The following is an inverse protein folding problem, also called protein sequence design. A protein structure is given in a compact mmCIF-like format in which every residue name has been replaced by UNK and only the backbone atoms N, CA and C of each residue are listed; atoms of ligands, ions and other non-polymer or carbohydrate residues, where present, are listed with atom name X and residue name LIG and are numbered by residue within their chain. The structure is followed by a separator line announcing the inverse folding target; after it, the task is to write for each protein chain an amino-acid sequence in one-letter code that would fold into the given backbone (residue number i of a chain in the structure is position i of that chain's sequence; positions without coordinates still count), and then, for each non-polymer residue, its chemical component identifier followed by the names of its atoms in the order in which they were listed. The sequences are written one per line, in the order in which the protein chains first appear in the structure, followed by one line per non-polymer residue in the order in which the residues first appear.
data_IF_500983752994
#
_entry.id   IF_500983752994
#
_cell.length_a   1.000
_cell.length_b   1.000
_cell.length_c   1.000
_cell.angle_alpha   90.00
_cell.angle_beta   90.00
_cell.angle_gamma   90.00
#
_symmetry.space_group_name_H-M   'P 1'
#
loop_
_entity.id
_entity.type
_entity.pdbx_description
1 polymer ?
#
# COMPACT_ATOMS: atom_id res chain seq x y z
N UNK A 1 14.62 -6.55 -0.35
CA UNK A 1 14.11 -5.78 0.02
C UNK A 1 14.51 -4.80 -0.70
N UNK A 2 14.79 -3.82 -1.39
CA UNK A 2 16.06 -2.79 -1.46
C UNK A 2 14.75 -1.54 -1.10
N UNK A 3 15.07 -0.25 -0.35
CA UNK A 3 14.71 0.82 -0.08
C UNK A 3 13.75 1.76 -1.42
N UNK A 4 12.55 2.11 -0.86
CA UNK A 4 11.73 2.80 -1.65
C UNK A 4 10.65 2.07 -2.62
N UNK A 5 10.47 0.70 -2.16
CA UNK A 5 10.11 -0.28 -3.54
C UNK A 5 8.64 -0.96 -2.65
N UNK A 6 7.77 -1.31 -4.11
CA UNK A 6 6.60 -2.38 -3.61
C UNK A 6 7.22 -3.14 -4.35
N UNK A 7 6.69 -4.65 -3.72
CA UNK A 7 7.18 -5.86 -4.30
C UNK A 7 5.50 -6.72 -4.44
N UNK A 8 5.37 -7.50 -5.00
CA UNK A 8 4.27 -8.27 -5.22
C UNK A 8 4.88 -9.57 -6.00
N UNK A 9 4.27 -10.36 -4.97
CA UNK A 9 5.24 -11.81 -4.76
C UNK A 9 4.42 -12.81 -5.55
N UNK A 10 5.66 -13.16 -6.65
CA UNK A 10 5.34 -14.12 -7.84
C UNK A 10 5.09 -13.23 -8.92
N UNK A 11 5.23 -12.10 -9.18
CA UNK A 11 5.10 -11.53 -10.34
C UNK A 11 6.48 -11.20 -11.42
N UNK A 12 5.90 -10.96 -12.53
CA UNK A 12 7.79 -10.97 -13.31
C UNK A 12 8.30 -9.92 -13.24
N UNK A 13 8.44 -9.13 -11.97
CA UNK A 13 9.78 -8.26 -11.28
C UNK A 13 9.79 -8.78 -10.46
N UNK A 14 10.69 -9.61 -9.59
CA UNK A 14 11.74 -9.96 -8.16
C UNK A 14 11.79 -8.69 -7.63
N UNK A 15 13.00 -8.15 -8.37
CA UNK A 15 13.08 -6.71 -7.96
C UNK A 15 12.48 -5.91 -7.42
N UNK A 16 11.02 -5.40 -7.55
CA UNK A 16 10.09 -4.77 -7.16
C UNK A 16 10.15 -3.49 -8.16
N UNK A 17 9.03 -2.61 -7.69
CA UNK A 17 8.89 -1.23 -8.08
C UNK A 17 9.16 -0.48 -7.75
N UNK A 18 10.14 0.77 -7.67
CA UNK A 18 10.48 1.95 -7.66
C UNK A 18 9.36 2.71 -7.20
N UNK A 19 8.92 3.58 -5.94
CA UNK A 19 8.02 4.11 -5.44
C UNK A 19 8.32 5.68 -5.68
N UNK A 20 7.28 6.12 -6.72
CA UNK A 20 7.83 7.40 -7.20
C UNK A 20 6.95 8.56 -6.35
N UNK A 21 5.82 8.35 -6.00
CA UNK A 21 4.81 8.94 -4.61
C UNK A 21 4.65 8.69 -3.44
N UNK A 22 5.08 9.09 -2.12
CA UNK A 22 4.63 8.30 -0.75
C UNK A 22 3.74 9.87 -0.36
N UNK A 23 2.79 9.69 0.06
CA UNK A 23 2.06 10.63 0.92
C UNK A 23 1.38 9.80 2.29
N UNK A 24 1.89 10.27 3.28
CA UNK A 24 1.32 9.84 4.77
C UNK A 24 0.75 10.99 5.24
N UNK A 25 -0.13 11.44 5.41
CA UNK A 25 -1.49 12.51 6.24
C UNK A 25 -1.69 12.21 7.12
N UNK A 26 -2.14 13.00 8.19
CA UNK A 26 -3.07 12.94 9.65
C UNK A 26 -3.93 13.45 9.60
N UNK A 27 -4.84 13.07 10.29
CA UNK A 27 -6.60 13.77 9.81
C UNK A 27 -7.03 13.32 11.56
N UNK A 28 -7.46 14.88 11.97
CA UNK A 28 -8.15 14.78 13.11
C UNK A 28 -9.76 14.07 13.14
N UNK A 29 -10.52 13.58 13.46
CA UNK A 29 -12.33 12.88 13.32
C UNK A 29 -12.24 12.40 14.98
N UNK A 30 -12.88 13.28 14.99
CA UNK A 30 -13.66 12.90 16.80
C UNK A 30 -12.67 12.89 18.20
N UNK A 31 -11.50 13.73 17.82
CA UNK A 31 -10.69 13.53 18.72
C UNK A 31 -9.33 12.53 18.73
N UNK A 32 -9.55 11.59 17.89
CA UNK A 32 -8.65 10.81 17.70
C UNK A 32 -8.28 10.99 16.08
N UNK A 33 -6.60 10.93 15.95
CA UNK A 33 -5.98 10.68 14.76
C UNK A 33 -5.80 10.07 13.88
N UNK A 34 -6.83 9.75 12.79
CA UNK A 34 -6.30 8.67 11.66
C UNK A 34 -5.25 9.42 10.43
N UNK A 35 -4.73 8.21 9.75
CA UNK A 35 -3.98 8.31 8.78
C UNK A 35 -4.31 7.79 7.39
N UNK A 36 -3.65 8.65 6.56
CA UNK A 36 -3.72 8.39 5.43
C UNK A 36 -2.77 8.21 4.64
N UNK A 37 -2.54 7.22 3.54
CA UNK A 37 -1.36 6.89 3.14
C UNK A 37 -1.72 6.65 1.28
N UNK A 38 -1.25 7.77 0.94
CA UNK A 38 -1.27 7.18 -0.54
C UNK A 38 0.29 6.92 -1.58
N UNK A 39 0.14 5.89 -2.24
CA UNK A 39 1.64 5.07 -3.04
C UNK A 39 1.63 5.05 -3.95
N UNK A 40 2.29 5.35 -5.54
CA UNK A 40 2.26 5.33 -6.46
C UNK A 40 3.41 4.73 -7.20
N UNK A 41 3.54 3.60 -7.27
CA UNK A 41 4.57 2.68 -8.05
C UNK A 41 5.00 3.34 -9.75
N UNK A 42 6.38 3.89 -10.03
CA UNK A 42 6.73 3.85 -11.16
C UNK A 42 6.09 2.49 -12.28
N UNK A 43 6.10 2.98 -13.20
CA UNK A 43 6.33 1.97 -14.76
C UNK A 43 6.27 0.67 -14.08
N UNK A 44 5.80 -0.52 -13.95
CA UNK A 44 6.14 -1.71 -14.42
C UNK A 44 7.69 -1.67 -15.33
N UNK A 45 7.31 -1.65 -16.11
CA UNK A 45 8.71 -1.79 -17.00
C UNK A 45 9.64 -0.42 -17.35
N UNK A 46 9.62 0.12 -16.43
CA UNK A 46 10.56 1.53 -16.12
C UNK A 46 11.90 1.16 -16.27
N UNK A 47 12.50 -0.09 -15.35
CA UNK A 47 14.04 -0.32 -15.28
C UNK A 47 14.12 -1.32 -16.05
N UNK A 48 13.03 -2.48 -16.33
CA UNK A 48 13.35 -3.63 -16.81
C UNK A 48 12.40 -3.57 -18.30
N UNK A 49 12.53 -4.07 -19.26
CA UNK A 49 11.32 -4.34 -20.40
C UNK A 49 11.58 -6.01 -20.43
N UNK A 50 10.89 -6.56 -20.12
CA UNK A 50 10.06 -8.01 -20.44
C UNK A 50 9.34 -8.01 -21.67
N UNK A 51 10.43 -8.53 -22.23
CA UNK A 51 10.04 -9.10 -24.29
C UNK A 51 9.49 -9.95 -23.83
N UNK A 52 8.24 -10.27 -23.93
CA UNK A 52 7.53 -11.54 -24.17
C UNK A 52 8.04 -12.35 -25.14
N UNK A 53 7.48 -13.64 -25.78
CA UNK A 53 7.90 -14.65 -26.62
C UNK A 53 6.04 -14.76 -26.69
N UNK A 54 6.38 -15.14 -27.90
CA UNK A 54 5.03 -15.57 -28.45
C UNK A 54 4.91 -16.97 -28.34
N UNK A 55 5.40 -17.42 -28.13
CA UNK A 55 5.07 -19.33 -26.80
C UNK A 55 4.90 -19.26 -25.75
N UNK A 56 5.26 -18.26 -24.90
CA UNK A 56 5.19 -18.15 -23.39
C UNK A 56 3.79 -18.47 -23.09
N UNK A 57 3.49 -19.69 -21.88
CA UNK A 57 2.44 -20.27 -22.03
C UNK A 57 2.22 -19.75 -20.17
N UNK A 58 1.76 -18.57 -20.10
CA UNK A 58 1.18 -17.92 -18.60
C UNK A 58 0.24 -19.04 -18.26
N UNK A 59 0.20 -19.16 -17.00
CA UNK A 59 -0.84 -19.53 -16.20
C UNK A 59 -1.99 -18.84 -16.01
N UNK A 60 -1.53 -17.89 -15.96
CA UNK A 60 -2.13 -16.48 -15.28
C UNK A 60 -1.99 -15.09 -15.62
N UNK A 61 -3.00 -14.25 -15.64
CA UNK A 61 -2.05 -12.56 -16.00
C UNK A 61 -1.30 -12.11 -14.22
N UNK A 62 -1.15 -12.66 -13.26
CA UNK A 62 -0.41 -12.35 -12.92
C UNK A 62 1.05 -12.76 -12.83
N UNK A 63 1.38 -14.27 -13.65
CA UNK A 63 2.34 -14.43 -14.34
C UNK A 63 3.01 -13.79 -15.66
N UNK A 64 1.97 -13.11 -16.35
CA UNK A 64 2.04 -12.81 -17.40
C UNK A 64 2.79 -10.78 -18.01
N UNK A 65 3.79 -11.07 -18.15
CA UNK A 65 4.69 -9.29 -18.49
C UNK A 65 3.40 -8.33 -18.97
N UNK A 66 3.04 -9.07 -20.29
CA UNK A 66 2.31 -7.83 -20.51
C UNK A 66 0.83 -7.57 -20.25
N UNK A 67 0.48 -8.32 -19.30
CA UNK A 67 -1.06 -8.06 -18.63
C UNK A 67 -1.02 -6.78 -17.47
N UNK A 68 0.66 -6.94 -16.74
CA UNK A 68 1.04 -5.71 -15.62
C UNK A 68 1.36 -4.60 -16.60
N UNK A 69 2.28 -4.40 -17.66
CA UNK A 69 2.26 -3.43 -18.61
C UNK A 69 0.96 -2.74 -18.91
N UNK A 70 -0.04 -3.61 -19.18
CA UNK A 70 -1.50 -2.77 -19.96
C UNK A 70 -1.99 -1.58 -18.54
N UNK A 71 -1.77 -2.49 -17.40
CA UNK A 71 -1.83 -1.42 -16.32
C UNK A 71 -1.16 -0.38 -15.76
N UNK A 72 0.03 -0.61 -16.46
CA UNK A 72 1.16 0.93 -16.64
C UNK A 72 2.05 0.96 -14.93
N UNK A 73 0.77 1.12 -13.71
CA UNK A 73 1.69 1.36 -12.15
C UNK A 73 0.62 0.78 -11.65
N UNK A 74 1.28 0.61 -10.27
CA UNK A 74 0.48 0.50 -8.89
C UNK A 74 -0.11 1.72 -8.46
N UNK A 75 -1.19 2.11 -8.27
CA UNK A 75 -1.52 2.83 -6.93
C UNK A 75 -2.52 2.23 -5.81
N UNK A 76 -1.58 2.75 -4.75
CA UNK A 76 -2.49 1.72 -3.34
C UNK A 76 -2.68 3.35 -2.59
N UNK A 77 -4.33 3.20 -2.12
CA UNK A 77 -4.53 4.58 -1.31
C UNK A 77 -5.90 4.59 -0.52
N UNK A 78 -5.48 5.08 0.49
CA UNK A 78 -6.81 5.73 1.40
C UNK A 78 -7.55 6.43 0.92
N UNK A 79 -7.66 7.77 -0.02
CA UNK A 79 -7.88 8.74 -0.25
C UNK A 79 -8.29 8.91 -1.82
N UNK A 80 -7.83 8.17 -2.97
CA UNK A 80 -8.21 8.33 -3.84
C UNK A 80 -9.29 8.37 -4.45
N UNK A 81 -9.89 7.41 -4.19
CA UNK A 81 -11.32 6.75 -4.86
C UNK A 81 -11.90 6.71 -4.05
N UNK A 82 -12.12 6.69 -2.38
CA UNK A 82 -13.27 6.82 -1.15
C UNK A 82 -12.08 7.56 0.19
N UNK A 83 -12.90 7.50 0.91
CA UNK A 83 -12.75 8.06 2.03
C UNK A 83 -12.68 7.01 3.38
N UNK A 84 -11.34 6.41 3.02
CA UNK A 84 -11.06 5.71 3.76
C UNK A 84 -9.62 6.27 5.26
N UNK A 85 -8.73 5.13 5.14
CA UNK A 85 -7.91 6.07 6.17
C UNK A 85 -8.05 4.55 7.09
N UNK A 86 -7.47 4.71 8.56
CA UNK A 86 -7.17 3.86 9.56
C UNK A 86 -7.13 4.93 10.84
N UNK A 87 -7.46 4.85 12.08
CA UNK A 87 -7.48 5.22 13.61
C UNK A 87 -6.14 4.72 13.89
N UNK A 88 -5.20 5.69 14.84
CA UNK A 88 -4.09 5.17 15.32
C UNK A 88 -4.03 5.66 16.43
N UNK A 89 -4.45 6.96 17.11
CA UNK A 89 -4.52 7.02 18.53
C UNK A 89 -5.26 8.37 18.90
N UNK A 90 -5.52 8.37 20.04
CA UNK A 90 -6.42 9.71 20.33
C UNK A 90 -4.94 11.02 20.11
N UNK A 91 -6.19 12.29 20.08
CA UNK A 91 -5.04 13.03 19.24
C UNK A 91 -4.09 13.68 20.51
N UNK A 92 -4.56 13.68 21.89
CA UNK A 92 -3.33 13.55 22.62
C UNK A 92 -2.47 12.41 22.93
N UNK A 93 -2.25 11.28 22.30
CA UNK A 93 -1.49 10.45 22.36
C UNK A 93 -0.58 10.83 21.15
N UNK A 94 -0.87 11.78 20.06
CA UNK A 94 -0.17 11.76 18.98
C UNK A 94 1.06 12.38 19.01
N UNK A 95 2.13 11.75 19.10
CA UNK A 95 4.14 11.74 19.06
C UNK A 95 4.67 11.05 18.11
N UNK A 96 5.68 11.90 18.27
CA UNK A 96 6.68 10.81 17.43
C UNK A 96 6.90 9.36 17.89
N UNK A 97 7.27 9.90 19.48
CA UNK A 97 7.62 8.58 20.26
C UNK A 97 6.29 7.42 20.55
N UNK A 98 5.00 7.82 20.45
CA UNK A 98 4.29 7.29 20.59
C UNK A 98 4.26 5.82 19.28
N UNK A 99 4.75 6.37 18.10
CA UNK A 99 4.26 5.59 16.92
C UNK A 99 5.79 5.11 16.62
N UNK A 100 6.59 5.43 17.66
CA UNK A 100 8.00 4.45 17.28
C UNK A 100 7.98 3.01 17.92
N UNK A 101 8.37 1.77 16.73
CA UNK A 101 8.14 0.98 16.41
C UNK A 101 6.35 0.17 16.70
N UNK A 102 5.23 1.32 16.52
CA UNK A 102 4.27 1.03 16.46
C UNK A 102 3.84 -0.38 15.47
N UNK A 103 3.23 -1.15 15.38
CA UNK A 103 2.86 -2.08 14.32
C UNK A 103 1.01 -2.13 14.58
N UNK A 104 0.62 -2.07 13.28
CA UNK A 104 -1.02 -2.14 13.03
C UNK A 104 -1.18 -3.21 12.13
N UNK A 105 -2.42 -3.92 12.68
CA UNK A 105 -2.77 -4.53 11.36
C UNK A 105 -4.60 -3.93 11.36
N UNK A 106 -4.70 -3.96 10.04
CA UNK A 106 -6.07 -2.97 9.63
C UNK A 106 -6.42 -4.03 8.23
N UNK A 107 -7.63 -4.09 8.47
CA UNK A 107 -8.76 -5.04 8.00
C UNK A 107 -8.09 -6.57 8.08
N UNK A 108 -8.17 -6.95 9.09
CA UNK A 108 -7.30 -8.35 9.20
C UNK A 108 -8.51 -9.90 8.81
N UNK A 109 -9.65 -9.05 8.89
CA UNK A 109 -10.93 -9.90 8.49
C UNK A 109 -11.76 -9.25 7.56
N UNK A 110 -11.44 -9.10 6.20
CA UNK A 110 -11.93 -8.39 4.76
C UNK A 110 -13.32 -9.17 4.73
N UNK A 111 -13.56 -10.54 5.37
CA UNK A 111 -14.67 -10.92 5.17
C UNK A 111 -15.80 -10.38 5.76
N UNK A 112 -15.56 -10.02 6.53
CA UNK A 112 -17.13 -9.22 7.80
C UNK A 112 -16.97 -7.78 6.72
N UNK A 113 -16.02 -7.45 5.75
CA UNK A 113 -16.69 -5.86 4.86
C UNK A 113 -17.03 -6.02 4.18
N UNK A 114 -18.43 -5.50 3.73
CA UNK A 114 -19.06 -5.67 2.41
C UNK A 114 -19.45 -4.78 1.86
N UNK A 115 -19.19 -3.46 1.88
CA UNK A 115 -18.60 -2.57 1.14
C UNK A 115 -17.39 -2.14 0.39
N UNK A 116 -17.26 -2.41 -0.65
CA UNK A 116 -15.89 -1.99 -1.09
C UNK A 116 -15.22 -0.45 -0.35
N UNK A 117 -16.16 0.33 -0.23
CA UNK A 117 -15.43 1.68 0.17
C UNK A 117 -15.66 1.83 2.05
N UNK A 118 -15.61 0.15 2.47
CA UNK A 118 -15.58 -0.03 3.90
C UNK A 118 -13.91 -0.33 4.08
N UNK A 119 -13.21 -0.54 2.87
CA UNK A 119 -11.69 -0.89 3.11
C UNK A 119 -11.01 0.41 3.66
N UNK A 120 -10.09 0.29 4.53
CA UNK A 120 -9.14 1.44 4.80
C UNK A 120 -8.51 1.56 3.63
N UNK A 121 -8.07 0.75 2.19
CA UNK A 121 -7.29 1.19 1.04
C UNK A 121 -7.81 0.63 -0.16
N UNK A 122 -7.82 0.91 -1.02
CA UNK A 122 -8.10 0.26 -2.15
C UNK A 122 -6.88 0.61 -2.97
N UNK A 123 -6.86 -0.35 -4.24
CA UNK A 123 -5.98 -0.59 -5.03
C UNK A 123 -6.42 -0.61 -6.39
N UNK A 124 -5.51 -0.12 -7.29
CA UNK A 124 -5.36 -0.47 -8.74
C UNK A 124 -3.72 -0.98 -9.18
N UNK A 125 -4.15 -1.99 -9.42
CA UNK A 125 -2.49 -3.08 -9.94
C UNK A 125 -2.78 -3.54 -11.37
N UNK A 126 -3.81 -4.64 -11.28
CA UNK A 126 -3.76 -4.81 -12.72
C UNK A 126 -5.39 -4.95 -12.56
N UNK A 127 -6.12 -3.63 -12.46
CA UNK A 127 -7.12 -3.59 -12.97
C UNK A 127 -7.62 -3.12 -10.86
N UNK A 128 -8.88 -2.59 -10.78
CA UNK A 128 -9.69 -2.30 -9.66
C UNK A 128 -9.89 -3.54 -8.78
N UNK A 129 -8.66 -3.72 -7.93
CA UNK A 129 -8.87 -4.74 -7.43
C UNK A 129 -8.82 -4.65 -5.58
N UNK A 130 -8.93 -5.46 -4.67
CA UNK A 130 -9.39 -5.33 -3.11
C UNK A 130 -7.83 -5.81 -2.82
N UNK A 131 -7.42 -4.91 -1.76
CA UNK A 131 -6.55 -5.23 -0.51
C UNK A 131 -6.81 -5.20 0.76
N UNK A 132 -5.95 -5.88 1.15
CA UNK A 132 -6.73 -6.09 2.77
C UNK A 132 -5.28 -6.95 3.40
N UNK A 133 -5.59 -7.47 4.71
CA UNK A 133 -4.91 -8.07 6.00
C UNK A 133 -3.63 -6.78 6.01
N UNK A 134 -3.58 -5.53 6.09
CA UNK A 134 -2.51 -4.85 6.01
C UNK A 134 -1.85 -5.00 7.19
N UNK A 135 -0.82 -5.34 7.21
CA UNK A 135 0.40 -5.41 8.58
C UNK A 135 1.45 -4.05 8.30
N UNK A 136 1.02 -2.73 8.61
CA UNK A 136 1.95 -1.44 9.24
C UNK A 136 2.98 -1.38 10.50
N UNK A 137 3.70 -0.87 9.99
CA UNK A 137 4.93 -0.73 11.23
C UNK A 137 5.71 0.41 11.00
N UNK A 138 5.85 1.58 11.92
CA UNK A 138 6.53 2.64 11.90
C UNK A 138 7.63 2.38 12.84
N UNK A 139 8.85 2.88 12.15
CA UNK A 139 10.21 2.63 12.91
C UNK A 139 10.66 4.11 12.77
N UNK A 140 11.07 4.89 14.20
CA UNK A 140 11.95 6.27 14.24
C UNK A 140 13.14 6.40 13.88
N UNK A 141 13.58 6.97 13.05
CA UNK A 141 15.00 7.26 12.84
C UNK A 141 15.88 8.34 13.63
N UNK A 142 16.52 7.14 14.25
CA UNK A 142 17.13 8.41 15.33
C UNK A 142 16.76 9.15 15.91
N UNK A 143 15.46 8.99 16.27
CA UNK A 143 14.97 10.24 17.65
C UNK A 143 15.20 11.39 16.54
N UNK A 144 14.91 11.08 15.16
CA UNK A 144 14.09 12.26 14.25
C UNK A 144 12.66 12.41 14.02
N UNK A 145 12.45 13.20 13.24
CA UNK A 145 10.66 13.41 12.64
C UNK A 145 10.49 12.58 11.65
N UNK A 146 11.61 11.55 11.24
CA UNK A 146 11.40 10.69 10.13
C UNK A 146 11.51 9.17 10.70
N UNK A 147 10.80 8.68 10.08
CA UNK A 147 10.37 7.18 10.04
C UNK A 147 10.70 6.62 8.97
N UNK A 148 11.13 5.19 9.03
CA UNK A 148 10.88 4.12 8.10
C UNK A 148 9.85 3.26 8.27
N UNK A 149 8.90 3.10 7.06
CA UNK A 149 7.48 2.28 7.04
C UNK A 149 7.63 1.02 6.26
N UNK A 150 7.56 -0.42 6.94
CA UNK A 150 7.40 -1.87 6.98
C UNK A 150 5.92 -1.76 6.58
N UNK A 151 5.51 -2.00 5.11
CA UNK A 151 4.21 -2.51 4.99
C UNK A 151 4.00 -3.82 4.15
N UNK A 152 3.23 -4.75 4.76
CA UNK A 152 2.77 -5.54 3.43
C UNK A 152 1.19 -5.70 3.63
N UNK A 153 0.74 -6.55 2.87
CA UNK A 153 -0.74 -7.18 3.01
C UNK A 153 -1.13 -8.16 1.84
N UNK A 154 -2.45 -8.25 1.54
CA UNK A 154 -2.58 -8.85 0.93
C UNK A 154 -3.87 -8.66 -0.38
N UNK A 155 -3.81 -9.16 -1.56
CA UNK A 155 -4.22 -8.81 -3.19
C UNK A 155 -5.24 -9.95 -3.00
N UNK A 156 -6.77 -9.68 -3.67
CA UNK A 156 -7.56 -10.41 -4.41
C UNK A 156 -7.75 -9.74 -5.38
N UNK A 157 -8.07 -10.42 -6.73
CA UNK A 157 -7.90 -10.35 -8.18
C UNK A 157 -9.52 -9.72 -8.48
N UNK A 158 -10.08 -9.20 -7.68
CA UNK A 158 -11.44 -8.82 -7.38
C UNK A 158 -11.72 -8.12 -9.10
N UNK A 159 -10.86 -7.23 -9.72
CA UNK A 159 -11.71 -6.64 -10.93
C UNK A 159 -11.89 -7.93 -12.17
N UNK A 160 -10.99 -9.20 -11.93
CA UNK A 160 -11.16 -10.49 -12.54
C UNK A 160 -12.07 -11.24 -12.54
N UNK A 161 -13.10 -10.80 -11.13
CA UNK A 161 -13.75 -11.44 -10.10
C UNK A 161 -13.63 -12.75 -9.63
N UNK A 162 -11.75 -12.91 -9.26
CA UNK A 162 -11.04 -14.31 -8.19
C UNK A 162 -11.23 -12.77 -6.65
N UNK A 163 -11.84 -13.64 -5.87
CA UNK A 163 -12.08 -12.83 -4.44
C UNK A 163 -11.50 -13.40 -3.12
N UNK A 164 -10.38 -14.29 -3.66
CA UNK A 164 -9.36 -15.08 -2.97
C UNK A 164 -8.03 -13.89 -2.84
N UNK A 165 -8.07 -13.77 -1.48
CA UNK A 165 -6.56 -13.02 -0.78
C UNK A 165 -5.24 -13.69 -1.21
N UNK A 166 -4.61 -14.11 -2.46
CA UNK A 166 -3.96 -15.05 -2.49
C UNK A 166 -2.51 -14.41 -2.81
N UNK A 167 -2.80 -13.31 -3.25
CA UNK A 167 -1.26 -12.28 -3.94
C UNK A 167 -0.86 -11.78 -2.28
N UNK A 168 0.35 -11.72 -1.85
CA UNK A 168 1.53 -10.71 -1.10
C UNK A 168 1.62 -9.52 -1.51
N UNK A 169 1.53 -8.58 -0.83
CA UNK A 169 2.73 -7.15 -1.35
C UNK A 169 3.54 -7.09 -0.15
N UNK A 170 4.73 -5.93 -0.85
CA UNK A 170 5.12 -5.35 0.89
C UNK A 170 6.19 -4.45 0.22
N UNK A 171 6.28 -3.31 0.92
CA UNK A 171 6.27 -2.15 0.74
C UNK A 171 7.71 -1.73 1.61
N UNK A 172 8.54 -0.97 1.37
CA UNK A 172 9.60 -0.58 2.32
C UNK A 172 10.17 1.11 2.13
N UNK A 173 9.23 1.75 3.03
CA UNK A 173 9.89 3.42 2.97
C UNK A 173 10.80 3.66 3.64
N UNK A 174 12.32 4.23 3.36
CA UNK A 174 13.45 4.41 4.39
C UNK A 174 13.13 5.82 5.16
N UNK A 175 12.41 6.34 5.07
CA UNK A 175 12.62 8.03 5.58
C UNK A 175 10.97 9.03 4.70
N UNK A 176 10.01 8.21 5.37
CA UNK A 176 8.96 9.71 5.39
C UNK A 176 8.92 10.66 7.18
N UNK A 177 8.58 11.63 6.36
CA UNK A 177 8.20 12.66 7.34
C UNK A 177 6.91 12.21 8.05
N UNK A 178 7.46 12.57 9.55
CA UNK A 178 5.69 12.53 10.45
C UNK A 178 5.25 13.71 10.10
N UNK A 179 3.71 12.98 9.84
CA UNK A 179 2.97 14.00 9.49
C UNK A 179 2.05 14.80 10.34
N UNK A 180 2.40 16.13 10.01
CA UNK A 180 1.43 17.28 11.58
C UNK A 180 -0.12 17.12 11.45
N UNK A 181 -0.91 17.30 11.91
CA UNK A 181 -2.31 17.44 12.43
C UNK A 181 -2.57 19.06 11.69
N UNK A 182 -3.67 19.15 10.58
CA UNK A 182 -3.48 20.20 10.21
C UNK A 182 -3.87 21.28 11.27
N UNK A 183 -3.45 22.59 11.51
CA UNK A 183 -3.71 23.51 12.56
C UNK A 183 -5.32 23.74 11.90
N UNK A 184 -5.64 23.85 13.15
CA UNK A 184 -7.41 24.25 13.42
C UNK A 184 -7.56 25.40 13.53
N UNK A 185 -8.05 25.89 11.77
CA UNK A 185 -8.14 27.72 12.02
C UNK A 185 -8.78 28.22 12.99
#
# INVERSE_FOLDING_TARGET
MQSNRIYFEGNPWPEGHSIVEFLWSAKEIDGDVWFDIHLESANYNSERDIKDKESSNYTSDWDAPYSWENYQSCILSSDDWHIGGFRICSKHEYTPEFLDGLELLIDPHPETITDRNDFAFQIYLLGHDTVAKHKIRFDRISNSSRFKITWSGKIARTYVGDHEFKHNFSVMVMSADFPQLPETP
#
